data_IF_521371265877
#
_entry.id   IF_521371265877
#
_cell.length_a   1.000
_cell.length_b   1.000
_cell.length_c   1.000
_cell.angle_alpha   90.00
_cell.angle_beta   90.00
_cell.angle_gamma   90.00
#
_symmetry.space_group_name_H-M   'P 1'
#
loop_
_entity.id
_entity.type
_entity.pdbx_description
1 polymer ?
#
# COMPACT_ATOMS: atom_id res chain seq x y z
N UNK A 1 -12.34 29.96 42.16
CA UNK A 1 -12.56 29.87 40.24
C UNK A 1 -11.33 29.67 39.96
N UNK A 2 -10.37 29.83 39.84
CA UNK A 2 -8.99 30.24 38.98
C UNK A 2 -8.70 29.01 38.20
N UNK A 3 -9.01 27.87 39.85
CA UNK A 3 -8.76 26.31 39.54
C UNK A 3 -9.66 25.72 38.91
N UNK A 4 -11.16 25.57 39.06
CA UNK A 4 -12.44 25.49 37.56
C UNK A 4 -12.48 26.23 36.30
N UNK A 5 -11.50 26.97 35.78
CA UNK A 5 -11.59 27.42 34.80
C UNK A 5 -9.98 26.85 33.84
N UNK A 6 -9.22 26.35 34.97
CA UNK A 6 -8.01 26.03 34.29
C UNK A 6 -8.45 24.56 33.94
N UNK A 7 -9.10 23.90 34.77
CA UNK A 7 -9.67 22.79 34.63
C UNK A 7 -10.77 22.21 33.29
N UNK A 8 -11.58 23.13 33.38
CA UNK A 8 -12.52 23.34 31.93
C UNK A 8 -12.08 23.67 30.57
N UNK A 9 -10.69 24.27 30.59
CA UNK A 9 -9.69 24.64 29.40
C UNK A 9 -9.07 23.64 28.99
N UNK A 10 -8.84 22.88 30.06
CA UNK A 10 -8.15 21.62 29.71
C UNK A 10 -9.19 20.23 28.91
N UNK A 11 -10.08 20.42 29.59
CA UNK A 11 -11.11 19.07 29.58
C UNK A 11 -11.43 19.78 27.68
N UNK A 12 -11.64 21.19 27.60
CA UNK A 12 -11.73 21.64 26.04
C UNK A 12 -10.74 21.02 24.79
N UNK A 13 -9.70 21.28 25.24
CA UNK A 13 -8.15 21.05 24.30
C UNK A 13 -8.49 19.68 24.31
N UNK A 14 -8.52 18.82 25.34
CA UNK A 14 -8.29 17.12 25.04
C UNK A 14 -9.71 16.73 24.49
N UNK A 15 -10.64 17.32 23.99
CA UNK A 15 -11.81 17.40 23.47
C UNK A 15 -11.56 17.73 21.82
N UNK A 16 -11.02 18.64 21.56
CA UNK A 16 -10.48 18.76 20.68
C UNK A 16 -9.14 18.26 19.48
N UNK A 17 -8.58 17.73 20.19
CA UNK A 17 -7.43 16.77 20.13
C UNK A 17 -8.19 15.22 19.44
N UNK A 18 -9.27 15.34 20.96
CA UNK A 18 -9.91 13.85 20.28
C UNK A 18 -10.87 13.64 18.91
N UNK A 19 -11.31 14.56 18.19
CA UNK A 19 -11.89 15.17 17.21
C UNK A 19 -10.98 15.05 15.90
N UNK A 20 -9.30 14.64 16.34
CA UNK A 20 -8.90 14.28 15.39
C UNK A 20 -7.94 13.15 15.59
N UNK A 21 -7.50 13.06 16.80
CA UNK A 21 -6.63 12.34 17.40
C UNK A 21 -7.60 10.68 17.09
N UNK A 22 -8.72 10.73 17.40
CA UNK A 22 -9.38 9.42 17.47
C UNK A 22 -9.82 8.51 15.90
N UNK A 23 -9.48 9.81 15.16
CA UNK A 23 -9.43 9.13 13.52
C UNK A 23 -8.07 8.64 13.31
N UNK A 24 -7.04 9.52 13.85
CA UNK A 24 -5.72 9.10 13.28
C UNK A 24 -5.29 7.12 13.94
N UNK A 25 -5.41 7.13 15.13
CA UNK A 25 -5.38 5.54 16.04
C UNK A 25 -6.22 4.49 15.05
N UNK A 26 -7.34 4.86 14.77
CA UNK A 26 -8.23 4.25 14.14
C UNK A 26 -7.99 4.03 12.26
N UNK A 27 -7.31 5.09 11.99
CA UNK A 27 -6.97 5.02 10.47
C UNK A 27 -5.28 4.61 10.47
N UNK A 28 -4.52 4.25 11.18
CA UNK A 28 -3.45 3.77 11.45
C UNK A 28 -3.76 2.18 11.46
N UNK A 29 -4.21 1.78 12.43
CA UNK A 29 -4.91 0.39 12.44
C UNK A 29 -5.16 -0.17 11.01
N UNK A 30 -6.44 0.54 10.73
CA UNK A 30 -7.05 0.84 8.59
C UNK A 30 -6.29 0.32 7.64
N UNK A 31 -5.19 1.39 8.23
CA UNK A 31 -4.29 1.39 7.16
C UNK A 31 -2.81 0.44 6.88
N UNK A 32 -2.79 0.08 7.81
CA UNK A 32 -1.53 -1.56 8.13
C UNK A 32 -2.72 -2.30 7.47
N UNK A 33 -3.66 -2.71 7.81
CA UNK A 33 -4.47 -4.04 7.51
C UNK A 33 -4.82 -4.36 6.02
N UNK A 34 -4.79 -3.04 5.59
CA UNK A 34 -5.35 -2.20 3.89
C UNK A 34 -4.35 -2.73 3.09
N UNK A 35 -2.67 -2.32 3.60
CA UNK A 35 -1.25 -2.15 3.31
C UNK A 35 -1.04 -4.14 3.01
N UNK A 36 -1.40 -4.44 4.20
CA UNK A 36 -1.26 -6.14 3.70
C UNK A 36 -2.00 -6.75 3.01
N UNK A 37 -3.36 -7.11 3.19
CA UNK A 37 -4.11 -7.39 1.77
C UNK A 37 -3.92 -6.98 0.43
N UNK A 38 -3.82 -5.49 0.09
CA UNK A 38 -3.30 -5.51 -1.31
C UNK A 38 -1.87 -5.96 -1.49
N UNK A 39 -0.98 -5.93 -0.58
CA UNK A 39 0.28 -6.91 -0.76
C UNK A 39 0.17 -8.32 -1.17
N UNK A 40 -0.83 -8.74 -0.63
CA UNK A 40 -0.82 -10.16 -0.96
C UNK A 40 -1.89 -10.45 -2.09
N UNK A 41 -2.93 -9.88 -2.64
CA UNK A 41 -3.34 -9.61 -3.59
C UNK A 41 -2.54 -9.28 -4.83
N UNK A 42 -1.70 -8.18 -4.67
CA UNK A 42 -0.55 -8.00 -5.82
C UNK A 42 0.44 -8.87 -5.96
N UNK A 43 0.64 -9.65 -5.22
CA UNK A 43 1.27 -10.89 -4.82
C UNK A 43 1.03 -12.08 -6.13
N UNK A 44 -0.34 -12.06 -6.01
CA UNK A 44 -1.20 -13.20 -6.43
C UNK A 44 -1.18 -13.11 -8.17
N UNK A 45 -1.72 -11.58 -8.15
CA UNK A 45 -1.28 -10.80 -9.76
C UNK A 45 -0.19 -10.69 -10.24
N UNK A 46 0.71 -10.65 -9.85
CA UNK A 46 2.27 -10.62 -10.03
C UNK A 46 2.77 -11.71 -10.60
N UNK A 47 2.34 -13.07 -9.80
CA UNK A 47 2.36 -14.63 -9.92
C UNK A 47 1.59 -14.76 -11.47
N UNK A 48 0.85 -14.26 -11.72
CA UNK A 48 -0.05 -15.04 -12.73
C UNK A 48 0.61 -13.95 -14.28
N UNK A 49 0.89 -12.75 -13.91
CA UNK A 49 1.39 -11.86 -14.90
C UNK A 49 2.96 -11.80 -14.87
N UNK A 50 4.19 -12.72 -14.43
CA UNK A 50 4.98 -13.74 -14.41
C UNK A 50 5.03 -14.29 -15.08
N UNK A 51 4.08 -15.30 -15.26
CA UNK A 51 3.88 -16.22 -16.71
C UNK A 51 4.25 -15.79 -17.53
N UNK A 52 3.35 -14.93 -18.07
CA UNK A 52 2.63 -14.25 -19.32
C UNK A 52 4.00 -13.68 -20.01
N UNK A 53 4.48 -12.89 -18.83
CA UNK A 53 5.34 -11.95 -19.29
C UNK A 53 6.81 -13.30 -19.47
N UNK A 54 7.52 -14.24 -18.76
CA UNK A 54 8.00 -15.25 -19.05
C UNK A 54 7.86 -15.98 -20.16
N UNK A 55 6.50 -16.62 -21.05
CA UNK A 55 6.23 -17.00 -22.27
C UNK A 55 6.28 -16.11 -22.69
N UNK A 56 6.42 -14.80 -23.09
CA UNK A 56 6.36 -14.07 -24.68
C UNK A 56 8.13 -13.69 -24.23
N UNK A 57 8.52 -13.75 -23.34
CA UNK A 57 10.12 -13.27 -23.57
C UNK A 57 10.75 -14.83 -24.03
N UNK A 58 10.54 -15.56 -23.84
CA UNK A 58 11.30 -16.98 -24.36
C UNK A 58 10.78 -16.50 -26.05
N UNK A 59 9.66 -16.55 -26.14
CA UNK A 59 8.68 -16.67 -27.95
C UNK A 59 9.78 -14.85 -28.30
N UNK A 60 10.09 -14.42 -27.68
CA UNK A 60 10.89 -13.19 -28.56
C UNK A 60 12.42 -13.49 -28.56
N UNK A 61 13.00 -13.75 -27.45
CA UNK A 61 13.90 -14.92 -27.90
C UNK A 61 14.44 -15.53 -28.76
N UNK A 62 13.93 -16.85 -28.74
CA UNK A 62 13.37 -17.45 -30.22
C UNK A 62 13.22 -16.97 -31.44
N UNK A 63 12.47 -15.90 -31.41
CA UNK A 63 12.59 -14.76 -32.72
C UNK A 63 13.78 -14.46 -32.91
N UNK A 64 14.85 -13.62 -31.95
CA UNK A 64 15.69 -12.65 -32.25
C UNK A 64 17.00 -13.63 -32.40
N UNK A 65 17.11 -14.94 -31.78
CA UNK A 65 18.07 -16.09 -32.23
C UNK A 65 17.81 -16.89 -33.60
N UNK A 66 16.66 -16.37 -34.35
CA UNK A 66 16.30 -16.73 -35.35
C UNK A 66 16.81 -15.93 -36.30
N UNK A 67 16.42 -14.49 -35.97
CA UNK A 67 16.92 -13.29 -36.83
C UNK A 67 18.59 -13.24 -36.40
N UNK A 68 18.96 -14.03 -35.87
CA UNK A 68 20.39 -13.40 -35.71
C UNK A 68 21.27 -14.34 -36.47
N UNK A 69 20.69 -15.99 -36.61
CA UNK A 69 21.08 -17.20 -37.35
C UNK A 69 20.91 -17.05 -38.33
N UNK A 70 19.74 -15.85 -39.13
CA UNK A 70 19.36 -15.83 -40.38
C UNK A 70 19.97 -14.56 -41.21
N UNK A 71 20.75 -14.24 -40.34
CA UNK A 71 21.83 -13.05 -40.60
C UNK A 71 22.87 -13.47 -40.94
N UNK A 72 23.72 -14.34 -40.32
CA UNK A 72 25.07 -14.82 -40.92
C UNK A 72 24.78 -15.52 -41.77
#
# INVERSE_FOLDING_TARGET
MRTVQLTSLLLLSAALSACGLGETAATAATTANLQAQQAQQAQQQMQQLKQQVDAANVQNQQRLDDAIKASE
#
